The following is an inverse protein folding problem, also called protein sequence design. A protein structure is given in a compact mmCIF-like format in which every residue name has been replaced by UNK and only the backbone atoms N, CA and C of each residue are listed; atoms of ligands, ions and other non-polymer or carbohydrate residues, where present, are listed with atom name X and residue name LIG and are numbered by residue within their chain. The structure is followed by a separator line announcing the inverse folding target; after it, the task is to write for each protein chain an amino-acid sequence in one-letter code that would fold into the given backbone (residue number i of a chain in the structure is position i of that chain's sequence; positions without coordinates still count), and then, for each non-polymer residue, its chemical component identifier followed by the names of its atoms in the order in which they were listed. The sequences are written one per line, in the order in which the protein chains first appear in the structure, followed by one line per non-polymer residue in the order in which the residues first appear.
data_IF_961469707164
#
_entry.id   IF_961469707164
#
_cell.length_a   1.000
_cell.length_b   1.000
_cell.length_c   1.000
_cell.angle_alpha   90.00
_cell.angle_beta   90.00
_cell.angle_gamma   90.00
#
_symmetry.space_group_name_H-M   'P 1'
#
loop_
_entity.id
_entity.type
_entity.pdbx_description
1 polymer ?
#
# COMPACT_ATOMS: atom_id res chain seq x y z
N UNK A 1 75.43 -38.46 29.25
CA UNK A 1 74.11 -38.62 28.81
C UNK A 1 74.04 -38.41 27.36
N UNK A 2 74.02 -39.16 26.61
CA UNK A 2 72.56 -39.90 26.08
C UNK A 2 72.13 -38.76 24.91
N UNK A 3 72.05 -39.22 23.79
CA UNK A 3 71.98 -39.55 22.81
C UNK A 3 70.37 -38.89 22.50
N UNK A 4 70.35 -38.46 21.13
CA UNK A 4 69.56 -38.70 19.65
C UNK A 4 68.30 -37.17 19.71
N UNK A 5 68.45 -36.92 18.42
CA UNK A 5 67.66 -36.44 17.34
C UNK A 5 65.94 -36.96 17.51
N UNK A 6 64.86 -36.87 16.42
CA UNK A 6 65.19 -35.66 15.54
C UNK A 6 63.59 -35.24 15.31
N UNK A 7 63.87 -34.23 14.13
CA UNK A 7 62.82 -34.09 13.13
C UNK A 7 61.37 -32.95 13.53
N UNK A 8 60.79 -31.88 13.34
CA UNK A 8 59.77 -31.63 12.85
C UNK A 8 59.52 -32.52 11.67
N UNK A 9 58.07 -32.83 11.97
CA UNK A 9 56.52 -32.90 10.82
C UNK A 9 55.53 -32.70 10.90
N UNK A 10 55.44 -31.83 9.66
CA UNK A 10 54.04 -30.86 9.46
C UNK A 10 53.06 -32.49 9.59
N UNK A 11 52.19 -32.08 10.12
CA UNK A 11 50.88 -32.28 10.16
C UNK A 11 49.66 -31.97 9.56
N UNK A 12 49.76 -31.95 8.32
CA UNK A 12 48.06 -31.39 7.49
C UNK A 12 47.00 -31.72 8.48
N UNK A 13 46.08 -31.21 9.17
CA UNK A 13 45.35 -31.71 9.95
C UNK A 13 43.96 -31.91 8.32
N UNK A 14 43.83 -32.95 8.43
CA UNK A 14 42.48 -32.97 7.16
C UNK A 14 41.16 -32.75 7.85
N UNK A 15 40.71 -32.11 6.80
CA UNK A 15 39.05 -31.60 6.92
C UNK A 15 38.84 -32.72 7.35
N UNK A 16 37.95 -32.78 8.68
CA UNK A 16 36.89 -33.75 8.79
C UNK A 16 35.85 -33.08 8.98
N UNK A 17 34.58 -33.21 7.73
CA UNK A 17 33.42 -32.64 7.81
C UNK A 17 32.77 -33.33 8.42
N UNK A 18 32.08 -32.69 9.88
CA UNK A 18 31.19 -33.24 10.31
C UNK A 18 29.86 -32.79 9.71
N UNK A 19 29.32 -33.73 9.69
CA UNK A 19 28.02 -33.70 9.05
C UNK A 19 27.27 -33.16 10.21
N UNK A 20 26.43 -31.93 9.70
CA UNK A 20 25.73 -31.40 10.80
C UNK A 20 24.67 -32.27 10.81
N UNK A 21 23.91 -32.63 12.39
CA UNK A 21 23.21 -33.29 12.33
C UNK A 21 22.05 -33.01 12.74
N UNK A 22 21.12 -32.63 11.70
CA UNK A 22 19.42 -31.89 11.62
C UNK A 22 18.82 -32.19 12.91
N UNK A 23 19.19 -31.23 13.76
CA UNK A 23 17.83 -31.86 15.12
C UNK A 23 16.56 -31.08 14.36
N UNK A 24 15.74 -32.14 14.14
CA UNK A 24 14.47 -31.83 14.19
C UNK A 24 13.84 -31.61 15.46
N UNK A 25 13.67 -30.30 15.66
CA UNK A 25 13.08 -29.54 17.00
C UNK A 25 11.99 -30.35 17.59
N UNK A 26 12.38 -30.72 18.59
CA UNK A 26 11.94 -31.80 20.19
C UNK A 26 10.89 -30.26 20.26
N UNK A 27 9.26 -31.13 19.99
CA UNK A 27 8.50 -30.60 20.61
C UNK A 27 8.47 -29.73 22.04
N UNK A 28 8.93 -28.32 22.47
CA UNK A 28 9.00 -28.56 23.95
C UNK A 28 8.18 -28.83 24.64
N UNK A 29 7.51 -29.75 26.09
CA UNK A 29 6.61 -29.51 26.71
C UNK A 29 6.08 -28.72 27.08
N UNK A 30 4.70 -28.56 26.99
CA UNK A 30 3.71 -27.72 27.90
C UNK A 30 4.11 -27.83 28.97
N UNK A 31 4.66 -26.38 29.70
CA UNK A 31 4.76 -25.63 30.83
C UNK A 31 4.98 -23.94 30.34
N UNK A 32 3.83 -23.11 30.51
CA UNK A 32 3.93 -22.04 30.51
C UNK A 32 4.03 -21.58 28.88
N UNK A 33 2.88 -21.45 28.34
CA UNK A 33 1.97 -21.37 26.79
C UNK A 33 3.39 -19.43 27.53
N UNK A 34 3.75 -19.19 25.72
CA UNK A 34 4.41 -18.19 26.23
C UNK A 34 3.01 -16.79 26.48
N UNK A 35 3.43 -15.64 27.38
CA UNK A 35 2.03 -14.74 27.09
C UNK A 35 2.05 -14.10 25.92
N UNK A 36 3.30 -13.44 25.22
CA UNK A 36 2.97 -13.21 23.77
C UNK A 36 2.26 -13.91 22.90
N UNK A 37 2.09 -15.03 23.13
CA UNK A 37 1.74 -16.18 22.13
C UNK A 37 0.15 -16.37 22.64
N UNK A 38 -0.23 -16.69 24.19
CA UNK A 38 -1.75 -16.22 24.58
C UNK A 38 -2.25 -14.81 24.17
N UNK A 39 -1.68 -14.00 24.71
CA UNK A 39 -2.13 -12.37 24.15
C UNK A 39 -2.66 -12.38 22.80
N UNK A 40 -1.64 -12.91 21.60
CA UNK A 40 -1.91 -13.29 20.11
C UNK A 40 -3.32 -13.90 20.05
N UNK A 41 -3.17 -15.09 20.74
CA UNK A 41 -4.48 -15.98 20.45
C UNK A 41 -5.49 -15.80 21.10
N UNK A 42 -5.50 -14.86 22.49
CA UNK A 42 -6.74 -14.04 23.19
C UNK A 42 -7.24 -12.64 22.17
N UNK A 43 -6.46 -12.27 21.44
CA UNK A 43 -6.75 -11.15 20.69
C UNK A 43 -7.04 -11.33 19.15
N UNK A 44 -6.89 -12.51 18.76
CA UNK A 44 -7.27 -13.16 17.39
C UNK A 44 -8.65 -13.74 17.37
N UNK A 45 -8.35 -14.15 18.81
CA UNK A 45 -9.58 -15.57 18.65
C UNK A 45 -10.26 -15.18 20.55
N UNK A 46 -11.05 -14.17 20.45
CA UNK A 46 -11.30 -13.86 21.97
C UNK A 46 -12.14 -14.99 22.55
N UNK A 47 -12.41 -15.15 23.26
CA UNK A 47 -13.29 -16.33 24.03
C UNK A 47 -14.50 -15.75 23.71
N UNK A 48 -15.71 -17.08 23.19
CA UNK A 48 -17.40 -16.93 23.54
C UNK A 48 -17.96 -16.45 24.70
N UNK A 49 -16.90 -16.43 26.24
CA UNK A 49 -17.49 -16.84 27.62
C UNK A 49 -18.06 -15.04 28.05
N UNK A 50 -19.38 -15.12 27.76
CA UNK A 50 -20.08 -14.12 27.74
C UNK A 50 -19.73 -13.38 29.21
N UNK A 51 -19.00 -14.13 30.02
CA UNK A 51 -18.99 -12.91 31.53
C UNK A 51 -17.88 -12.26 32.08
N UNK A 52 -17.31 -11.32 30.77
CA UNK A 52 -16.51 -10.72 31.26
C UNK A 52 -15.70 -9.94 29.55
N UNK A 53 -15.98 -8.34 29.93
CA UNK A 53 -15.88 -7.69 28.62
C UNK A 53 -14.70 -7.81 28.06
N UNK A 54 -14.52 -8.30 27.03
CA UNK A 54 -12.89 -8.32 26.60
C UNK A 54 -12.73 -7.30 24.85
N UNK A 55 -11.76 -6.87 25.14
CA UNK A 55 -11.60 -5.29 24.17
C UNK A 55 -11.49 -5.71 22.68
N UNK A 56 -11.62 -7.11 22.38
CA UNK A 56 -11.62 -7.78 21.13
C UNK A 56 -12.66 -8.66 20.52
N UNK A 57 -13.65 -8.81 22.01
CA UNK A 57 -14.95 -10.23 21.71
C UNK A 57 -16.16 -9.88 21.66
N UNK A 58 -16.84 -10.67 21.25
CA UNK A 58 -18.26 -10.79 20.86
C UNK A 58 -19.22 -9.97 22.03
N UNK A 59 -18.70 -9.67 23.33
CA UNK A 59 -19.73 -9.37 24.50
C UNK A 59 -19.06 -8.59 25.07
N UNK A 60 -19.56 -6.75 24.74
CA UNK A 60 -19.33 -6.03 25.16
C UNK A 60 -20.60 -5.52 25.94
N UNK A 61 -20.67 -5.38 27.22
CA UNK A 61 -22.59 -4.79 27.57
C UNK A 61 -22.54 -3.47 27.16
N UNK A 62 -20.97 -2.81 27.49
CA UNK A 62 -21.29 -1.60 27.39
C UNK A 62 -21.72 -1.08 26.07
N UNK A 63 -21.45 -1.77 24.29
CA UNK A 63 -21.89 -1.66 23.17
C UNK A 63 -23.62 -1.87 23.30
N UNK A 64 -23.81 -2.56 24.30
CA UNK A 64 -25.43 -2.62 23.94
C UNK A 64 -26.20 -1.57 24.53
N UNK A 65 -25.42 -0.91 25.55
CA UNK A 65 -26.01 -0.06 26.53
C UNK A 65 -25.68 1.24 25.21
N UNK A 66 -24.87 1.65 25.11
CA UNK A 66 -24.31 2.66 24.03
C UNK A 66 -25.39 2.67 23.06
N UNK A 67 -25.79 1.89 22.20
CA UNK A 67 -26.62 1.40 21.29
C UNK A 67 -28.09 1.77 21.91
N UNK A 68 -28.57 1.39 22.69
CA UNK A 68 -29.73 1.98 23.03
C UNK A 68 -29.70 2.94 23.34
N UNK A 69 -28.93 3.62 23.88
CA UNK A 69 -28.59 5.17 23.98
C UNK A 69 -29.05 5.89 22.74
N UNK A 70 -27.84 5.55 21.45
CA UNK A 70 -27.82 6.25 20.11
C UNK A 70 -29.15 5.58 19.55
N UNK A 71 -29.81 4.95 19.42
CA UNK A 71 -30.68 4.36 18.30
C UNK A 71 -32.15 4.25 20.14
N UNK A 72 -33.46 5.45 19.45
CA UNK A 72 -34.16 5.77 19.97
C UNK A 72 -35.17 4.42 19.60
N UNK A 73 -35.10 3.63 18.95
CA UNK A 73 -35.88 2.52 18.17
C UNK A 73 -35.68 2.15 17.24
N UNK A 74 -35.97 0.76 16.88
CA UNK A 74 -35.89 0.22 15.74
C UNK A 74 -36.18 0.93 14.70
N UNK A 75 -37.51 1.69 14.38
CA UNK A 75 -38.19 1.80 13.38
C UNK A 75 -37.55 3.10 13.25
N UNK A 76 -36.72 4.22 14.48
CA UNK A 76 -35.92 5.00 13.49
C UNK A 76 -34.77 4.72 13.19
N UNK A 77 -34.07 3.64 13.31
CA UNK A 77 -32.83 3.08 12.73
C UNK A 77 -32.78 2.74 11.67
N UNK A 78 -34.05 1.94 11.16
CA UNK A 78 -34.69 1.62 9.61
C UNK A 78 -34.58 3.21 8.82
N UNK A 79 -35.15 3.66 9.68
CA UNK A 79 -35.36 5.42 8.52
C UNK A 79 -34.16 5.86 8.39
N UNK A 80 -33.25 6.11 9.40
CA UNK A 80 -31.85 6.79 9.28
C UNK A 80 -31.25 5.91 8.13
N UNK A 81 -31.03 4.49 8.19
CA UNK A 81 -30.48 3.94 7.38
C UNK A 81 -31.39 4.16 5.92
N UNK A 82 -32.58 3.66 5.51
CA UNK A 82 -33.31 4.09 4.56
C UNK A 82 -32.73 5.39 3.63
N UNK A 83 -32.79 6.56 4.69
CA UNK A 83 -32.82 8.03 4.37
C UNK A 83 -31.09 8.13 4.19
N UNK A 84 -29.90 7.28 4.85
CA UNK A 84 -28.85 7.41 3.99
C UNK A 84 -28.33 6.50 2.95
N UNK A 85 -29.13 5.17 2.38
CA UNK A 85 -29.17 4.69 1.47
C UNK A 85 -29.40 5.31 0.34
N UNK A 86 -30.89 6.11 0.13
CA UNK A 86 -31.03 7.14 -0.19
C UNK A 86 -30.22 7.96 -0.93
N UNK A 87 -29.48 8.84 0.25
CA UNK A 87 -28.84 9.65 0.09
C UNK A 87 -27.23 9.39 -1.24
N UNK A 88 -26.55 8.06 -0.45
CA UNK A 88 -25.23 7.64 -1.19
C UNK A 88 -26.25 6.94 -2.54
N UNK A 89 -26.97 6.76 -2.78
CA UNK A 89 -27.79 6.46 -4.21
C UNK A 89 -27.77 7.80 -4.96
N UNK A 90 -28.21 8.75 -4.12
CA UNK A 90 -28.35 9.99 -5.22
C UNK A 90 -26.82 10.40 -5.22
N UNK A 91 -26.15 10.44 -4.45
CA UNK A 91 -24.76 11.36 -4.56
C UNK A 91 -24.00 10.19 -5.89
N UNK A 92 -24.32 9.49 -5.32
CA UNK A 92 -23.85 7.93 -7.24
C UNK A 92 -24.04 8.74 -8.37
N UNK A 93 -25.79 8.80 -8.34
CA UNK A 93 -26.68 9.57 -9.63
C UNK A 93 -25.60 10.65 -10.14
N UNK A 94 -25.85 11.62 -8.91
CA UNK A 94 -25.00 12.99 -9.14
C UNK A 94 -23.64 12.68 -10.17
N UNK A 95 -22.53 12.28 -9.22
CA UNK A 95 -21.38 11.48 -9.59
C UNK A 95 -21.33 11.11 -11.10
N UNK A 96 -22.15 10.26 -11.41
CA UNK A 96 -22.21 9.50 -12.70
C UNK A 96 -22.97 10.42 -13.64
N UNK A 97 -23.76 11.22 -13.63
CA UNK A 97 -24.31 12.36 -14.55
C UNK A 97 -23.13 13.55 -14.60
N UNK A 98 -22.48 13.69 -14.00
CA UNK A 98 -21.25 14.80 -14.03
C UNK A 98 -20.22 14.03 -15.03
N UNK A 99 -19.70 12.54 -14.28
CA UNK A 99 -18.73 11.78 -15.37
C UNK A 99 -19.43 11.85 -16.85
N UNK A 100 -20.59 11.47 -17.24
CA UNK A 100 -21.46 11.36 -18.22
C UNK A 100 -21.06 12.65 -19.45
N UNK A 101 -21.71 14.00 -18.60
CA UNK A 101 -21.22 15.22 -19.20
C UNK A 101 -20.00 15.33 -19.43
N UNK A 102 -18.84 15.26 -18.82
CA UNK A 102 -17.63 15.37 -19.17
C UNK A 102 -16.92 14.27 -20.32
N UNK A 103 -17.37 13.77 -19.81
CA UNK A 103 -17.15 12.53 -21.46
C UNK A 103 -17.72 12.89 -22.28
N UNK A 104 -19.13 13.15 -22.95
CA UNK A 104 -19.48 13.68 -23.76
C UNK A 104 -18.74 15.00 -24.27
N UNK A 105 -18.50 15.71 -23.51
CA UNK A 105 -17.73 16.77 -23.71
C UNK A 105 -16.47 16.56 -24.78
N UNK A 106 -15.73 15.58 -24.09
CA UNK A 106 -14.47 14.81 -24.52
C UNK A 106 -14.69 14.46 -26.02
N UNK A 107 -15.64 13.40 -26.15
CA UNK A 107 -16.04 13.08 -27.49
C UNK A 107 -16.01 14.01 -27.99
N UNK A 108 -17.16 15.41 -28.11
CA UNK A 108 -17.33 16.33 -29.01
C UNK A 108 -16.16 16.98 -29.39
N UNK A 109 -15.40 17.59 -27.96
CA UNK A 109 -13.89 18.16 -28.54
C UNK A 109 -13.19 17.40 -29.37
N UNK A 110 -12.74 15.70 -29.22
CA UNK A 110 -12.34 14.75 -30.39
C UNK A 110 -13.00 14.78 -31.90
N UNK A 111 -14.30 14.84 -31.83
CA UNK A 111 -15.02 15.10 -33.13
C UNK A 111 -14.61 15.62 -33.75
N UNK A 112 -14.54 17.15 -33.07
CA UNK A 112 -13.67 18.45 -33.88
C UNK A 112 -12.70 18.44 -34.16
N UNK A 113 -11.53 17.97 -32.90
CA UNK A 113 -10.27 17.68 -33.45
C UNK A 113 -9.91 16.81 -35.04
N UNK A 114 -10.51 15.42 -34.96
CA UNK A 114 -10.93 15.07 -36.29
C UNK A 114 -10.78 16.12 -37.72
N UNK A 115 -12.00 16.69 -37.44
CA UNK A 115 -12.06 17.44 -38.68
C UNK A 115 -11.28 18.60 -38.93
N UNK A 116 -10.48 18.69 -37.92
CA UNK A 116 -9.78 20.15 -38.12
C UNK A 116 -8.19 19.60 -38.45
N UNK A 117 -7.94 18.65 -37.53
CA UNK A 117 -6.26 18.18 -37.86
C UNK A 117 -6.18 16.84 -37.65
N UNK A 118 -6.20 16.01 -38.48
CA UNK A 118 -5.97 14.04 -38.14
C UNK A 118 -4.85 14.00 -37.59
N UNK A 119 -3.43 14.95 -37.52
CA UNK A 119 -2.43 14.65 -37.12
C UNK A 119 -2.08 14.83 -35.31
N UNK A 120 -3.31 15.78 -35.40
CA UNK A 120 -3.44 15.94 -33.90
C UNK A 120 -4.10 15.00 -32.92
N UNK A 121 -5.18 14.99 -33.91
CA UNK A 121 -5.81 13.96 -33.22
C UNK A 121 -5.72 12.04 -33.09
N UNK A 122 -4.51 11.89 -34.01
CA UNK A 122 -3.58 11.12 -33.71
C UNK A 122 -2.39 11.04 -32.17
N UNK A 123 -2.13 12.05 -32.40
CA UNK A 123 -0.96 11.69 -31.51
C UNK A 123 -2.09 12.13 -30.11
N UNK A 124 -3.19 12.92 -29.73
CA UNK A 124 -4.05 12.75 -28.83
C UNK A 124 -4.42 11.53 -28.33
N UNK A 125 -4.47 10.48 -29.20
CA UNK A 125 -5.44 8.88 -29.16
C UNK A 125 -4.17 8.58 -28.67
N UNK A 126 -2.45 8.75 -28.50
CA UNK A 126 -1.40 8.05 -28.27
C UNK A 126 -1.51 7.35 -27.13
N UNK A 127 -1.84 5.94 -26.90
CA UNK A 127 -1.78 5.58 -25.56
C UNK A 127 -0.22 5.41 -24.77
N UNK A 128 -0.33 5.75 -23.55
CA UNK A 128 1.21 6.28 -23.00
C UNK A 128 1.07 4.57 -22.34
N UNK A 129 2.33 3.79 -22.59
CA UNK A 129 2.46 2.73 -21.63
C UNK A 129 3.62 3.52 -20.88
N UNK A 130 3.00 3.32 -19.07
CA UNK A 130 3.82 3.77 -18.08
C UNK A 130 5.00 2.95 -17.74
N UNK A 131 5.24 1.84 -18.85
CA UNK A 131 6.36 0.65 -18.48
C UNK A 131 7.32 0.80 -19.40
N UNK A 132 7.14 1.92 -21.31
CA UNK A 132 7.92 1.96 -21.75
C UNK A 132 8.95 3.00 -21.14
N UNK A 133 10.00 3.04 -21.28
CA UNK A 133 11.25 4.38 -20.86
C UNK A 133 11.71 4.08 -22.60
N UNK A 134 11.42 5.28 -23.00
CA UNK A 134 12.48 6.19 -24.35
C UNK A 134 14.08 5.43 -24.58
N UNK A 135 14.45 5.14 -25.54
CA UNK A 135 15.84 5.17 -25.48
C UNK A 135 16.64 6.61 -24.96
N UNK A 136 16.20 7.66 -25.07
CA UNK A 136 17.09 8.73 -24.53
C UNK A 136 16.86 9.05 -23.16
N UNK A 137 15.54 8.51 -22.75
CA UNK A 137 15.38 8.62 -21.28
C UNK A 137 16.06 7.79 -20.53
N UNK A 138 16.62 6.68 -20.85
CA UNK A 138 17.65 5.57 -20.47
C UNK A 138 18.97 5.83 -20.97
N UNK A 139 19.28 6.46 -22.20
CA UNK A 139 20.73 7.14 -21.92
C UNK A 139 20.43 8.19 -21.09
N UNK A 140 20.10 9.32 -20.90
CA UNK A 140 19.95 10.71 -20.06
C UNK A 140 20.24 9.88 -18.64
N UNK A 141 19.17 8.74 -18.18
CA UNK A 141 19.01 8.16 -16.59
C UNK A 141 20.26 7.88 -16.41
N UNK A 142 21.17 7.39 -17.14
CA UNK A 142 23.10 6.85 -17.11
C UNK A 142 23.50 8.08 -16.93
N UNK A 143 23.44 9.03 -16.96
CA UNK A 143 24.01 10.42 -16.96
C UNK A 143 23.36 10.92 -15.70
N UNK A 144 22.73 11.08 -15.10
CA UNK A 144 21.95 11.56 -14.22
C UNK A 144 22.13 11.45 -12.44
N UNK A 145 22.35 11.91 -12.01
CA UNK A 145 22.15 11.61 -10.05
C UNK A 145 21.16 10.97 -9.86
N UNK A 146 21.75 9.59 -9.00
CA UNK A 146 20.69 9.22 -8.63
C UNK A 146 19.53 9.47 -7.89
N UNK A 147 19.81 10.89 -7.12
CA UNK A 147 18.40 11.81 -6.55
C UNK A 147 17.66 12.03 -7.84
N UNK A 148 18.24 12.64 -9.16
CA UNK A 148 17.40 12.74 -10.58
C UNK A 148 16.57 11.38 -10.84
N UNK A 149 17.55 10.44 -10.77
CA UNK A 149 16.65 9.11 -11.24
C UNK A 149 15.56 8.88 -10.70
N UNK A 150 15.37 9.13 -9.12
CA UNK A 150 14.44 8.90 -8.53
C UNK A 150 13.17 9.79 -8.56
N UNK A 151 13.56 11.14 -8.98
CA UNK A 151 12.52 11.89 -9.21
C UNK A 151 12.05 11.72 -10.65
N UNK A 152 12.34 11.16 -11.76
CA UNK A 152 12.29 10.53 -12.88
C UNK A 152 10.99 9.10 -12.90
N UNK A 153 11.65 8.45 -12.04
CA UNK A 153 10.88 6.76 -11.88
C UNK A 153 9.38 7.72 -10.77
N UNK A 154 9.39 8.82 -10.12
CA UNK A 154 8.36 8.90 -9.17
C UNK A 154 7.49 9.92 -10.73
N UNK A 155 7.49 10.16 -11.53
CA UNK A 155 6.53 10.38 -12.45
C UNK A 155 6.92 9.91 -14.14
N UNK A 156 6.14 8.63 -13.61
CA UNK A 156 6.04 7.84 -14.72
C UNK A 156 4.44 8.03 -15.84
N UNK A 157 4.78 8.76 -17.04
CA UNK A 157 4.05 8.95 -17.76
C UNK A 157 2.51 8.17 -18.10
N UNK A 158 1.35 8.88 -18.36
CA UNK A 158 0.43 8.19 -17.91
C UNK A 158 -0.62 7.93 -16.54
N UNK A 159 0.62 8.18 -15.76
CA UNK A 159 0.28 7.94 -14.17
C UNK A 159 -0.02 9.56 -13.48
N UNK A 160 -0.58 9.25 -12.30
CA UNK A 160 -0.36 10.75 -11.53
C UNK A 160 0.83 11.26 -10.80
N UNK A 161 1.07 12.11 -10.87
CA UNK A 161 2.20 12.35 -10.21
C UNK A 161 2.41 12.65 -8.79
N UNK A 162 3.14 11.94 -7.67
CA UNK A 162 3.10 11.69 -6.84
C UNK A 162 3.32 12.80 -5.60
N UNK A 163 3.11 13.81 -6.13
CA UNK A 163 3.12 14.99 -5.58
C UNK A 163 1.47 15.46 -5.47
N UNK A 164 0.71 14.79 -6.37
CA UNK A 164 -0.57 14.68 -6.24
C UNK A 164 -1.46 14.00 -5.18
N UNK A 165 -1.09 14.42 -3.68
CA UNK A 165 -1.54 13.75 -2.61
C UNK A 165 -2.91 13.72 -2.36
N UNK A 166 -3.86 12.58 -1.73
CA UNK A 166 -4.89 12.31 -1.03
C UNK A 166 -5.34 13.58 -0.13
N UNK A 167 -6.36 14.24 -0.24
CA UNK A 167 -6.77 15.12 0.88
C UNK A 167 -6.45 14.66 2.31
N UNK A 168 -6.21 15.58 3.37
CA UNK A 168 -5.92 14.88 4.73
C UNK A 168 -7.34 16.28 5.10
N UNK A 169 -7.78 15.46 6.57
CA UNK A 169 -8.36 16.21 6.98
C UNK A 169 -8.07 17.54 7.94
N UNK A 170 -6.59 17.81 8.17
CA UNK A 170 -6.07 18.96 8.74
C UNK A 170 -5.11 19.86 7.43
N UNK A 171 -4.87 20.69 7.19
CA UNK A 171 -3.75 21.27 6.50
C UNK A 171 -2.56 21.01 6.48
N UNK A 172 -1.03 20.91 5.99
CA UNK A 172 -0.52 21.51 6.67
C UNK A 172 0.10 22.53 7.39
N UNK A 173 1.13 22.19 8.02
CA UNK A 173 1.71 23.79 8.79
C UNK A 173 2.36 24.32 7.48
N UNK A 174 2.91 24.29 6.58
CA UNK A 174 3.89 24.91 5.40
C UNK A 174 2.70 25.08 4.41
N UNK A 175 1.51 24.74 4.03
CA UNK A 175 0.72 25.35 3.44
C UNK A 175 0.78 24.65 2.29
N UNK A 176 0.59 25.51 1.00
CA UNK A 176 1.45 25.27 -0.44
C UNK A 176 2.79 25.18 -0.64
N UNK A 177 3.54 24.89 -1.41
CA UNK A 177 4.80 25.13 -2.04
C UNK A 177 5.27 26.25 -2.97
N UNK A 178 4.60 27.10 -3.02
CA UNK A 178 5.13 28.61 -4.08
C UNK A 178 6.65 28.25 -4.48
N UNK A 179 7.92 28.04 -4.26
CA UNK A 179 8.94 27.26 -4.33
C UNK A 179 9.56 26.35 -5.42
N UNK A 180 8.18 25.79 -6.01
CA UNK A 180 8.04 24.36 -6.58
C UNK A 180 8.95 24.28 -7.80
N UNK A 181 9.80 23.28 -8.44
CA UNK A 181 10.73 23.61 -9.77
C UNK A 181 10.33 22.52 -10.28
N UNK A 182 9.86 22.74 -11.53
CA UNK A 182 9.50 21.31 -12.38
C UNK A 182 10.96 20.55 -12.76
N UNK A 183 10.85 19.16 -13.01
CA UNK A 183 11.32 18.44 -13.12
C UNK A 183 11.72 18.38 -14.96
N UNK A 184 12.41 18.69 -15.67
CA UNK A 184 12.71 18.93 -17.23
C UNK A 184 12.86 17.36 -17.28
N UNK A 185 12.23 16.46 -18.24
CA UNK A 185 11.61 15.53 -19.05
C UNK A 185 12.49 15.82 -20.23
N UNK A 186 13.54 14.92 -20.32
CA UNK A 186 14.43 15.13 -21.81
C UNK A 186 12.77 14.42 -23.31
N UNK A 187 12.02 14.91 -23.42
CA UNK A 187 11.46 14.76 -24.58
C UNK A 187 11.75 13.68 -26.14
#
# INVERSE_FOLDING_TARGET
MSFLRPASSSSKAAFRNTTAIRHYAGKPDTSLGDPKRENLRRALYPSNIRNRPTPVGTWRPDVARALQRAIPSVQAHETIERAWLLHKRHVRKQREAELSRKFEKMREAMDELYKLDSQLYLQANRADDPRAKSAQEMEMAKKLKVSEVRTMDARIPGLFPRELKVPTDTPSRTGWNYDYKPFQRPL
#
